data_IF_338380198665
#
_entry.id   IF_338380198665
#
_cell.length_a   1.000
_cell.length_b   1.000
_cell.length_c   1.000
_cell.angle_alpha   90.00
_cell.angle_beta   90.00
_cell.angle_gamma   90.00
#
_symmetry.space_group_name_H-M   'P 1'
#
loop_
_entity.id
_entity.type
_entity.pdbx_description
1 polymer ?
#
# COMPACT_ATOMS: atom_id res chain seq x y z
N UNK A 1 4.86 28.96 10.72
CA UNK A 1 5.60 28.43 11.76
C UNK A 1 6.01 26.76 11.52
N UNK A 2 7.15 26.98 11.26
CA UNK A 2 7.56 25.90 10.84
C UNK A 2 7.46 24.64 12.16
N UNK A 3 6.98 23.63 11.50
CA UNK A 3 6.86 22.46 12.52
C UNK A 3 8.78 21.97 12.68
N UNK A 4 9.86 22.00 13.26
CA UNK A 4 10.55 21.38 12.70
C UNK A 4 9.99 20.26 13.70
N UNK A 5 10.95 19.19 12.83
CA UNK A 5 10.74 17.44 12.94
C UNK A 5 11.94 16.80 14.34
N UNK A 6 11.42 17.04 15.52
CA UNK A 6 12.18 17.05 16.40
C UNK A 6 12.85 15.29 16.24
N UNK A 7 13.30 15.17 15.04
CA UNK A 7 14.05 13.54 14.60
C UNK A 7 15.26 13.45 15.37
N UNK A 8 15.61 14.76 16.65
CA UNK A 8 17.13 15.12 17.26
C UNK A 8 17.67 13.78 18.18
N UNK A 9 16.81 12.60 18.13
CA UNK A 9 17.24 11.16 18.90
C UNK A 9 18.28 10.43 18.01
N UNK A 10 17.84 10.61 16.87
CA UNK A 10 18.70 9.79 16.45
C UNK A 10 20.22 9.65 15.48
N UNK A 11 20.22 11.82 15.22
CA UNK A 11 21.21 11.79 14.68
C UNK A 11 22.49 11.98 15.63
N UNK A 12 22.66 11.76 17.01
CA UNK A 12 23.11 11.89 17.98
C UNK A 12 23.80 11.41 19.16
N UNK A 13 24.92 10.74 19.55
CA UNK A 13 26.41 10.57 18.87
C UNK A 13 26.17 8.78 17.98
N UNK A 14 26.81 9.06 16.96
CA UNK A 14 26.85 7.60 16.05
C UNK A 14 27.37 6.92 16.66
N UNK A 15 27.33 5.27 16.30
CA UNK A 15 28.55 4.33 17.19
C UNK A 15 27.55 3.43 17.86
N UNK A 16 26.47 3.88 17.79
CA UNK A 16 25.02 3.02 18.86
C UNK A 16 24.67 2.10 18.04
N UNK A 17 24.17 0.86 18.16
CA UNK A 17 23.51 -0.33 17.71
C UNK A 17 22.34 -0.26 18.07
N UNK A 18 21.73 0.63 16.19
CA UNK A 18 20.55 1.51 16.03
C UNK A 18 18.95 0.09 16.18
N UNK A 19 18.32 0.76 17.11
CA UNK A 19 16.87 -0.07 17.22
C UNK A 19 16.01 0.58 16.25
N UNK A 20 15.36 -0.18 15.69
CA UNK A 20 13.81 0.45 14.78
C UNK A 20 12.73 1.17 15.97
N UNK A 21 11.56 1.03 15.48
CA UNK A 21 10.56 1.11 16.26
C UNK A 21 9.37 -0.05 16.72
N UNK A 22 8.84 0.02 17.53
CA UNK A 22 7.63 -1.23 18.00
C UNK A 22 6.51 -1.34 16.48
N UNK A 23 6.84 -1.98 15.79
CA UNK A 23 5.39 -2.22 14.54
C UNK A 23 4.65 -2.34 14.89
N UNK A 24 3.81 -2.37 15.98
CA UNK A 24 2.46 -2.34 16.82
C UNK A 24 1.60 -0.99 16.85
N UNK A 25 2.79 0.27 16.96
CA UNK A 25 2.67 1.65 17.60
C UNK A 25 2.46 2.30 15.88
N UNK A 26 2.79 1.54 15.15
CA UNK A 26 3.07 2.27 13.56
C UNK A 26 1.40 1.70 12.85
N UNK A 27 0.23 2.82 11.91
CA UNK A 27 0.94 4.63 12.53
C UNK A 27 0.71 5.23 13.95
N UNK A 28 1.22 6.24 13.99
CA UNK A 28 1.45 6.65 14.99
C UNK A 28 0.30 7.82 14.81
N UNK A 29 -0.46 8.54 15.62
CA UNK A 29 -0.99 9.79 15.94
C UNK A 29 -0.61 10.79 15.38
N UNK A 30 0.30 10.82 15.32
CA UNK A 30 1.24 12.07 14.83
C UNK A 30 1.41 12.14 12.94
N UNK A 31 1.58 10.63 12.82
CA UNK A 31 1.78 10.05 11.75
C UNK A 31 0.39 10.04 10.85
N UNK A 32 -0.83 9.89 11.28
CA UNK A 32 -2.07 10.23 11.36
C UNK A 32 -2.16 11.34 10.68
N UNK A 33 -1.92 12.29 11.33
CA UNK A 33 -2.64 13.76 10.75
C UNK A 33 -1.23 13.80 9.78
N UNK A 34 -0.37 13.18 9.50
CA UNK A 34 0.19 13.66 8.53
C UNK A 34 0.03 12.75 7.03
N UNK A 35 -0.70 12.14 7.16
CA UNK A 35 -1.33 11.01 6.40
C UNK A 35 -2.48 11.67 5.65
N UNK A 36 -3.30 11.94 6.66
CA UNK A 36 -4.55 12.85 5.99
C UNK A 36 -3.99 14.35 5.65
N UNK A 37 -2.69 15.02 5.84
CA UNK A 37 -2.27 15.86 5.29
C UNK A 37 -1.55 15.77 3.76
N UNK A 38 -1.47 13.98 3.24
CA UNK A 38 -0.96 14.04 2.28
C UNK A 38 -1.30 13.32 1.40
N UNK A 39 -3.00 12.75 1.71
CA UNK A 39 -4.09 12.83 0.80
C UNK A 39 -4.52 14.33 0.21
N UNK A 40 -4.90 15.18 1.16
CA UNK A 40 -5.71 16.36 0.53
C UNK A 40 -4.76 16.51 -0.30
N UNK A 41 -3.65 17.22 -0.93
CA UNK A 41 -3.07 17.63 -2.04
C UNK A 41 -2.75 16.49 -2.73
N UNK A 42 -2.71 15.34 -2.81
CA UNK A 42 -3.05 14.28 -3.90
C UNK A 42 -4.27 14.48 -4.27
N UNK A 43 -5.28 14.84 -4.15
CA UNK A 43 -6.91 15.28 -5.18
C UNK A 43 -6.83 16.88 -5.50
N UNK A 44 -6.17 17.94 -4.75
CA UNK A 44 -6.49 19.17 -5.17
C UNK A 44 -5.43 19.43 -5.93
N UNK A 45 -4.11 19.08 -6.38
CA UNK A 45 -3.28 19.52 -7.66
C UNK A 45 -3.42 18.92 -8.67
N UNK A 46 -3.65 17.80 -8.83
CA UNK A 46 -3.51 16.76 -9.56
C UNK A 46 -5.41 16.15 -10.63
N UNK A 47 -5.87 15.90 -9.13
CA UNK A 47 -7.02 15.50 -10.15
C UNK A 47 -8.55 16.73 -10.34
N UNK A 48 -8.51 17.44 -9.15
CA UNK A 48 -9.62 18.37 -8.99
C UNK A 48 -9.16 19.47 -9.94
N UNK A 49 -7.95 19.65 -10.01
CA UNK A 49 -7.84 21.20 -10.85
C UNK A 49 -7.80 21.00 -12.37
N UNK A 50 -7.51 19.73 -12.93
CA UNK A 50 -7.43 18.81 -14.33
C UNK A 50 -8.53 18.23 -14.46
N UNK A 51 -9.41 17.33 -13.83
CA UNK A 51 -10.31 16.80 -14.55
C UNK A 51 -11.94 16.86 -13.83
N UNK A 52 -11.76 17.47 -12.40
CA UNK A 52 -12.92 17.85 -12.10
C UNK A 52 -13.67 16.61 -11.21
N UNK A 53 -12.99 15.26 -11.21
CA UNK A 53 -13.59 14.37 -10.49
C UNK A 53 -12.49 13.94 -9.43
N UNK A 54 -12.88 13.22 -8.20
CA UNK A 54 -12.45 12.02 -7.41
C UNK A 54 -11.42 10.89 -8.11
N UNK A 55 -10.19 10.75 -7.89
CA UNK A 55 -9.37 9.47 -8.65
C UNK A 55 -9.90 8.16 -7.79
N UNK A 56 -10.62 7.47 -9.35
CA UNK A 56 -11.27 6.01 -8.75
C UNK A 56 -9.99 4.93 -7.83
N UNK A 57 -8.83 5.52 -8.52
CA UNK A 57 -7.69 4.51 -8.02
C UNK A 57 -6.20 5.03 -7.58
N UNK A 58 -5.95 4.91 -6.79
CA UNK A 58 -4.25 5.80 -6.29
C UNK A 58 -3.58 4.30 -5.58
N UNK A 59 -2.14 4.18 -6.55
CA UNK A 59 -1.01 3.06 -6.71
C UNK A 59 0.13 3.98 -5.35
N UNK A 60 0.06 3.08 -4.66
CA UNK A 60 0.83 4.11 -3.47
C UNK A 60 2.32 2.81 -3.07
N UNK A 61 3.63 3.02 -3.33
CA UNK A 61 4.56 2.32 -2.81
C UNK A 61 5.31 2.45 -1.85
N UNK A 62 5.16 1.46 -0.92
CA UNK A 62 5.34 1.83 0.80
C UNK A 62 6.81 0.77 0.95
N UNK A 63 7.61 1.43 1.65
CA UNK A 63 9.03 0.91 2.06
C UNK A 63 9.15 1.30 3.53
N UNK A 64 9.67 -0.30 4.23
CA UNK A 64 10.21 -0.48 5.47
C UNK A 64 10.91 0.74 6.07
N UNK A 65 11.58 0.98 5.46
CA UNK A 65 12.63 2.49 6.08
C UNK A 65 11.89 3.59 6.03
N UNK A 66 10.72 4.04 5.47
CA UNK A 66 10.00 5.39 5.40
C UNK A 66 9.49 5.22 6.38
N UNK A 67 8.53 3.60 6.61
CA UNK A 67 7.60 3.23 7.59
C UNK A 67 8.25 3.63 9.38
N UNK A 68 9.87 3.33 9.39
CA UNK A 68 10.41 3.44 10.53
C UNK A 68 10.93 5.12 10.97
N UNK A 69 11.09 5.53 9.89
CA UNK A 69 11.37 7.19 9.93
C UNK A 69 10.38 8.04 10.07
N UNK A 70 9.12 7.72 9.80
CA UNK A 70 8.14 8.33 9.44
C UNK A 70 7.13 8.43 10.77
N UNK A 71 7.58 6.63 11.39
CA UNK A 71 6.16 5.80 12.18
C UNK A 71 4.98 5.89 11.50
N UNK A 72 4.90 5.57 10.44
CA UNK A 72 3.60 5.02 9.50
C UNK A 72 2.92 6.13 8.32
N UNK A 73 3.64 7.23 8.24
CA UNK A 73 2.81 8.41 7.18
C UNK A 73 2.44 7.81 6.12
N UNK A 74 2.97 6.91 5.35
CA UNK A 74 2.65 5.96 3.86
C UNK A 74 1.13 5.33 4.24
N UNK A 75 1.10 4.34 5.58
CA UNK A 75 0.34 3.65 6.04
C UNK A 75 -1.24 4.37 6.47
N UNK A 76 -0.78 5.22 6.91
CA UNK A 76 -1.63 6.58 7.34
C UNK A 76 -2.38 7.31 6.30
N UNK A 77 -1.88 7.78 5.32
CA UNK A 77 -2.15 7.86 3.74
C UNK A 77 -3.13 6.93 3.18
N UNK A 78 -2.57 5.56 3.57
CA UNK A 78 -3.48 4.46 2.90
C UNK A 78 -5.17 4.68 3.42
N UNK A 79 -4.79 4.28 4.82
CA UNK A 79 -6.07 4.66 5.43
C UNK A 79 -6.85 5.63 5.41
N UNK A 80 -6.66 7.12 5.33
CA UNK A 80 -7.14 8.10 5.06
C UNK A 80 -8.17 8.23 3.65
N UNK A 81 -7.11 7.46 2.61
CA UNK A 81 -8.06 7.04 0.93
C UNK A 81 -9.09 6.66 1.18
N UNK A 82 -8.76 5.18 2.01
CA UNK A 82 -9.83 4.27 2.13
C UNK A 82 -11.23 4.62 3.09
N UNK A 83 -10.67 6.40 3.96
CA UNK A 83 -12.01 6.68 4.85
C UNK A 83 -12.14 5.52 6.61
N UNK A 84 -10.71 5.26 6.58
CA UNK A 84 -10.64 4.52 7.87
C UNK A 84 -9.91 5.22 8.73
N UNK A 85 -10.01 4.82 9.99
CA UNK A 85 -9.18 5.66 10.95
C UNK A 85 -8.43 4.56 12.18
N UNK A 86 -7.19 4.10 12.61
CA UNK A 86 -6.82 3.45 13.29
C UNK A 86 -7.49 3.74 15.17
N UNK A 87 -7.53 3.13 15.31
CA UNK A 87 -7.79 2.57 17.28
C UNK A 87 -6.68 2.67 17.99
N UNK A 88 -6.29 4.15 19.03
CA UNK A 88 -4.62 3.91 19.39
C UNK A 88 -5.22 3.56 21.02
N UNK A 89 -4.56 2.64 21.96
CA UNK A 89 -4.93 2.87 23.19
C UNK A 89 -4.24 3.67 24.01
N UNK A 90 -4.65 4.37 24.95
CA UNK A 90 -4.22 5.73 25.31
C UNK A 90 -2.45 5.06 26.16
N UNK A 91 -2.61 4.20 27.15
CA UNK A 91 -1.44 3.88 27.57
C UNK A 91 0.01 3.30 26.93
N UNK A 92 -0.49 2.70 25.90
CA UNK A 92 0.56 1.45 25.00
C UNK A 92 0.84 2.28 24.06
N UNK A 93 -0.45 3.63 23.16
CA UNK A 93 -0.22 3.55 21.80
C UNK A 93 -0.09 2.64 20.55
N UNK A 94 -0.46 1.36 21.21
CA UNK A 94 -0.43 0.41 20.25
C UNK A 94 -1.72 0.58 19.90
N UNK A 95 -2.13 -0.08 18.17
CA UNK A 95 -3.16 -0.02 17.46
C UNK A 95 -4.09 -1.14 17.94
N UNK A 96 -5.05 -1.24 18.32
CA UNK A 96 -6.11 -1.84 18.62
C UNK A 96 -6.99 -2.81 17.98
N UNK A 97 -7.66 -1.63 16.66
CA UNK A 97 -8.58 -1.87 16.01
C UNK A 97 -8.59 -0.67 14.82
N UNK A 98 -9.83 -0.81 13.90
CA UNK A 98 -9.71 0.35 13.20
C UNK A 98 -11.89 0.57 13.29
N UNK A 99 -11.85 1.90 12.66
CA UNK A 99 -13.10 2.63 12.59
C UNK A 99 -13.46 3.35 11.24
N UNK A 100 -14.77 3.05 10.68
CA UNK A 100 -15.04 3.17 9.67
C UNK A 100 -15.58 5.01 10.18
N UNK A 101 -14.19 6.03 9.15
CA UNK A 101 -15.12 7.09 9.29
C UNK A 101 -16.55 7.38 7.82
N UNK A 102 -17.49 7.73 8.99
CA UNK A 102 -19.17 7.86 7.65
C UNK A 102 -18.39 8.59 6.41
N UNK A 103 -19.74 8.74 5.56
CA UNK A 103 -19.05 9.46 4.65
C UNK A 103 -19.40 10.97 4.86
N UNK A 104 -20.51 11.24 5.31
CA UNK A 104 -20.80 12.71 5.72
C UNK A 104 -19.47 13.15 6.53
N UNK A 105 -18.88 12.60 7.43
CA UNK A 105 -17.59 13.29 7.74
C UNK A 105 -16.53 13.40 6.41
N UNK A 106 -16.29 12.33 6.43
CA UNK A 106 -15.41 12.10 4.84
C UNK A 106 -15.44 13.31 4.33
N UNK A 107 -16.68 13.78 3.77
CA UNK A 107 -16.86 14.43 2.53
C UNK A 107 -16.73 14.45 1.31
N UNK A 108 -16.14 13.21 1.23
CA UNK A 108 -16.16 12.55 -0.33
C UNK A 108 -15.81 11.29 -0.31
N UNK A 109 -15.98 10.46 -1.70
CA UNK A 109 -15.91 8.96 -1.80
C UNK A 109 -14.92 8.74 -1.45
N UNK A 110 -15.14 7.11 -0.64
CA UNK A 110 -13.93 6.49 -0.37
C UNK A 110 -12.75 6.09 -1.87
N UNK A 111 -12.08 6.38 -1.78
CA UNK A 111 -11.01 6.47 -3.02
C UNK A 111 -10.22 4.75 -2.70
N UNK A 112 -10.45 3.72 -3.91
CA UNK A 112 -9.40 2.72 -4.09
C UNK A 112 -8.14 2.75 -4.39
N UNK A 113 -7.26 1.96 -2.82
CA UNK A 113 -5.86 2.04 -2.85
C UNK A 113 -5.11 0.28 -3.33
N UNK A 114 -3.98 0.80 -4.29
CA UNK A 114 -3.70 -0.40 -4.44
C UNK A 114 -1.82 -0.41 -4.18
N UNK A 115 -1.78 -0.99 -2.88
CA UNK A 115 -0.19 -1.07 -2.43
C UNK A 115 0.79 -1.85 -2.78
N UNK A 116 1.58 -0.98 -3.46
CA UNK A 116 3.19 -2.22 -3.82
C UNK A 116 4.31 -1.52 -2.52
N UNK A 117 4.18 -3.12 -1.91
CA UNK A 117 4.85 -2.95 -0.43
C UNK A 117 6.34 -3.68 -1.15
N UNK A 118 8.00 -3.01 -0.40
CA UNK A 118 9.11 -3.84 -0.64
C UNK A 118 8.96 -5.09 0.07
N UNK A 119 10.57 -5.76 -0.55
CA UNK A 119 10.23 -6.97 0.63
C UNK A 119 10.99 -7.31 1.97
N UNK A 120 11.51 -5.98 2.34
CA UNK A 120 11.70 -5.75 3.69
C UNK A 120 10.74 -5.47 4.29
N UNK A 121 9.68 -4.29 3.70
CA UNK A 121 8.39 -3.97 4.31
C UNK A 121 8.10 -5.53 5.01
N UNK A 122 7.74 -6.31 3.96
CA UNK A 122 7.12 -7.82 4.00
C UNK A 122 7.33 -8.28 5.31
N UNK A 123 8.61 -8.56 5.09
CA UNK A 123 9.72 -8.84 6.63
C UNK A 123 9.88 -8.46 7.79
N UNK A 124 9.56 -7.07 7.83
CA UNK A 124 9.83 -6.34 9.10
C UNK A 124 8.86 -5.93 9.94
N UNK A 125 7.36 -5.93 8.99
CA UNK A 125 6.10 -4.89 9.51
C UNK A 125 4.61 -6.42 8.88
N UNK A 126 4.88 -7.20 9.30
CA UNK A 126 3.63 -8.33 8.57
C UNK A 126 2.84 -7.55 9.25
N UNK A 127 2.36 -7.24 10.47
CA UNK A 127 1.21 -6.79 11.01
C UNK A 127 0.66 -5.39 10.88
N UNK A 128 1.04 -4.15 10.15
CA UNK A 128 0.70 -3.54 9.04
C UNK A 128 0.19 -4.32 7.94
N UNK A 129 0.63 -5.14 7.23
CA UNK A 129 0.46 -5.51 6.00
C UNK A 129 -0.88 -6.42 6.39
N UNK A 130 -1.19 -6.99 8.19
CA UNK A 130 -2.51 -7.54 7.97
C UNK A 130 -3.68 -6.37 8.35
N UNK A 131 -2.61 -4.89 9.51
CA UNK A 131 -3.83 -4.08 9.21
C UNK A 131 -4.50 -2.87 8.11
N UNK A 132 -3.65 -3.13 6.74
CA UNK A 132 -3.88 -2.63 5.66
C UNK A 132 -5.16 -4.06 4.81
N UNK A 133 -4.87 -5.10 5.01
CA UNK A 133 -6.34 -6.10 4.80
C UNK A 133 -7.22 -5.73 5.62
N UNK A 134 -7.36 -5.54 6.97
CA UNK A 134 -8.86 -5.21 7.96
C UNK A 134 -9.34 -4.08 7.58
N UNK A 135 -8.55 -2.95 6.86
CA UNK A 135 -8.67 -1.94 6.80
C UNK A 135 -9.66 -2.35 4.78
N UNK A 136 -9.06 -2.53 3.86
CA UNK A 136 -9.26 -2.95 2.72
C UNK A 136 -10.97 -4.17 3.18
N UNK A 137 -10.55 -4.75 3.55
CA UNK A 137 -12.40 -5.61 3.94
C UNK A 137 -12.89 -5.25 4.41
N UNK A 138 -12.87 -4.45 5.67
CA UNK A 138 -13.76 -3.26 5.85
C UNK A 138 -14.83 -2.66 5.40
N UNK A 139 -14.08 -1.75 4.51
CA UNK A 139 -14.31 -0.84 3.64
C UNK A 139 -15.00 -1.27 2.85
N UNK A 140 -14.53 -2.53 2.22
CA UNK A 140 -15.39 -3.22 0.93
C UNK A 140 -16.80 -4.23 1.72
N UNK A 141 -17.11 -4.44 2.83
CA UNK A 141 -17.83 -4.94 3.25
C UNK A 141 -19.57 -4.26 3.56
N UNK A 142 -19.01 -2.45 3.32
CA UNK A 142 -20.24 -1.82 3.54
C UNK A 142 -20.93 -1.60 2.44
N UNK A 143 -22.27 -1.68 3.51
CA UNK A 143 -23.23 -1.49 2.19
C UNK A 143 -23.13 0.12 1.86
N UNK A 144 -22.08 0.10 0.91
CA UNK A 144 -22.47 1.95 0.50
C UNK A 144 -22.38 1.92 -1.31
N UNK A 145 -22.94 2.90 -1.91
CA UNK A 145 -23.18 2.79 -3.05
C UNK A 145 -21.97 3.33 -3.82
N UNK A 146 -21.69 2.43 -5.15
CA UNK A 146 -20.38 2.20 -5.87
C UNK A 146 -19.63 3.37 -6.03
N UNK A 147 -20.77 4.56 -6.12
CA UNK A 147 -20.39 6.07 -6.42
C UNK A 147 -19.76 6.99 -5.16
N UNK A 148 -20.19 6.39 -4.34
CA UNK A 148 -19.56 6.63 -3.06
C UNK A 148 -18.22 5.89 -2.53
N UNK A 149 -18.17 4.12 -2.76
CA UNK A 149 -17.28 3.46 -2.51
C UNK A 149 -16.44 3.16 -4.33
N UNK A 150 -15.16 3.61 -4.03
CA UNK A 150 -14.74 3.04 -5.31
C UNK A 150 -14.25 1.19 -4.73
N UNK A 151 -14.08 1.40 -3.53
CA UNK A 151 -13.27 -0.11 -3.44
C UNK A 151 -14.36 -1.48 -3.71
N UNK A 152 -15.91 -0.94 -3.69
CA UNK A 152 -16.82 -1.64 -3.72
C UNK A 152 -17.61 -1.94 -5.13
N UNK A 153 -17.03 -0.67 -5.78
CA UNK A 153 -17.19 -0.19 -7.21
C UNK A 153 -16.16 -1.62 -8.00
N UNK A 154 -14.88 -1.53 -7.69
CA UNK A 154 -13.80 -2.48 -8.03
C UNK A 154 -14.37 -3.90 -7.82
N UNK A 155 -14.86 -4.02 -6.57
CA UNK A 155 -14.88 -5.44 -5.99
C UNK A 155 -15.75 -6.03 -7.39
N UNK A 156 -17.36 -5.57 -7.64
CA UNK A 156 -18.68 -6.17 -8.08
C UNK A 156 -17.60 -5.87 -9.51
N UNK A 157 -16.96 -4.79 -10.60
CA UNK A 157 -16.23 -5.03 -11.76
C UNK A 157 -15.56 -6.18 -11.31
N UNK A 158 -14.67 -6.87 -10.63
CA UNK A 158 -13.72 -7.72 -10.17
C UNK A 158 -14.63 -9.53 -10.56
N UNK A 159 -15.33 -9.23 -9.82
CA UNK A 159 -16.23 -10.56 -9.86
C UNK A 159 -17.11 -10.87 -10.98
N UNK A 160 -17.67 -9.63 -12.04
CA UNK A 160 -18.46 -9.97 -13.16
C UNK A 160 -17.40 -10.31 -14.14
N UNK A 161 -16.08 -9.60 -13.99
CA UNK A 161 -15.16 -10.06 -15.35
C UNK A 161 -14.63 -11.43 -14.89
N UNK A 162 -14.73 -11.76 -14.12
CA UNK A 162 -14.47 -13.38 -13.43
C UNK A 162 -15.87 -14.36 -13.67
N UNK A 163 -16.72 -13.61 -13.67
CA UNK A 163 -18.20 -14.36 -14.22
C UNK A 163 -17.97 -14.73 -15.41
N UNK A 164 -17.59 -13.75 -16.47
CA UNK A 164 -18.25 -13.45 -17.61
C UNK A 164 -16.51 -14.40 -18.16
N UNK A 165 -15.47 -14.01 -17.69
CA UNK A 165 -14.54 -14.93 -18.49
C UNK A 165 -14.23 -16.84 -18.26
N UNK A 166 -15.40 -17.03 -19.01
CA UNK A 166 -15.64 -18.75 -18.40
C UNK A 166 -14.21 -19.66 -18.05
N UNK A 167 -13.55 -19.30 -17.22
CA UNK A 167 -12.46 -20.67 -16.68
C UNK A 167 -13.46 -21.12 -15.35
N UNK A 168 -14.00 -22.58 -15.55
CA UNK A 168 -14.61 -22.46 -14.66
C UNK A 168 -14.33 -23.14 -13.54
N UNK A 169 -14.83 -22.75 -12.10
CA UNK A 169 -14.91 -23.37 -10.99
C UNK A 169 -13.79 -24.27 -10.47
N UNK A 170 -12.47 -22.66 -10.73
CA UNK A 170 -11.16 -23.55 -9.82
C UNK A 170 -11.31 -23.35 -8.57
N UNK A 171 -11.68 -24.53 -7.34
CA UNK A 171 -12.02 -24.30 -6.47
C UNK A 171 -11.58 -22.99 -5.70
N UNK A 172 -12.49 -22.40 -5.23
CA UNK A 172 -11.35 -20.92 -4.45
C UNK A 172 -11.49 -21.85 -3.64
N UNK A 173 -10.18 -22.14 -3.06
CA UNK A 173 -9.53 -22.31 -1.43
C UNK A 173 -9.88 -21.60 -0.68
N UNK A 174 -10.89 -21.68 0.15
CA UNK A 174 -11.39 -20.34 1.49
C UNK A 174 -10.08 -20.71 1.81
N UNK A 175 -8.91 -20.56 1.95
CA UNK A 175 -7.39 -20.30 2.20
C UNK A 175 -6.96 -18.74 1.32
N UNK A 176 -7.62 -18.94 -0.17
CA UNK A 176 -6.87 -17.75 -0.73
C UNK A 176 -8.44 -17.17 -1.42
N UNK A 177 -8.06 -15.99 -0.61
CA UNK A 177 -8.80 -14.76 -0.58
C UNK A 177 -9.66 -14.76 -2.04
N UNK A 178 -10.67 -13.44 -2.00
CA UNK A 178 -11.24 -13.09 -3.20
C UNK A 178 -10.42 -12.46 -4.20
N UNK A 179 -9.81 -12.78 -4.95
CA UNK A 179 -8.98 -12.43 -6.26
C UNK A 179 -9.92 -10.77 -6.46
N UNK A 180 -10.70 -10.18 -6.33
CA UNK A 180 -11.15 -9.36 -6.85
C UNK A 180 -10.90 -8.12 -5.50
N UNK A 181 -10.98 -8.54 -3.87
CA UNK A 181 -10.18 -7.71 -3.20
C UNK A 181 -8.47 -7.50 -3.04
N UNK A 182 -7.98 -7.63 -4.36
CA UNK A 182 -6.19 -8.30 -3.79
C UNK A 182 -5.89 -6.57 -4.03
N UNK A 183 -5.31 -5.95 -3.29
CA UNK A 183 -4.96 -4.45 -2.81
C UNK A 183 -3.62 -4.51 -2.68
N UNK A 184 -2.73 -5.36 -1.82
CA UNK A 184 -1.44 -5.37 -1.68
C UNK A 184 -0.38 -6.14 -2.51
N UNK A 185 0.68 -5.81 -2.99
CA UNK A 185 1.45 -6.70 -4.09
C UNK A 185 2.36 -6.23 -3.35
N UNK A 186 3.68 -7.61 -3.14
CA UNK A 186 4.73 -7.28 -2.75
C UNK A 186 5.78 -8.63 -3.22
N UNK A 187 6.88 -8.28 -3.19
CA UNK A 187 8.29 -9.33 -4.04
C UNK A 187 7.92 -10.57 -3.25
N UNK A 188 8.22 -11.97 -4.11
CA UNK A 188 8.26 -13.45 -3.61
C UNK A 188 8.79 -13.42 -2.04
N UNK A 189 8.47 -14.39 -1.64
CA UNK A 189 9.21 -14.58 -0.08
C UNK A 189 10.69 -15.10 -0.42
N UNK A 190 11.67 -14.45 0.13
CA UNK A 190 13.37 -14.48 0.45
C UNK A 190 13.65 -13.81 -1.10
N UNK A 191 12.74 -13.45 -2.19
CA UNK A 191 13.58 -12.15 -2.90
C UNK A 191 13.17 -10.49 -2.66
N UNK A 192 14.22 -9.89 -2.70
CA UNK A 192 13.93 -8.41 -2.62
C UNK A 192 14.25 -7.48 -4.38
N UNK A 193 13.72 -6.22 -4.13
CA UNK A 193 13.51 -5.31 -4.94
C UNK A 193 12.82 -5.68 -6.75
N UNK A 194 12.64 -4.57 -6.70
CA UNK A 194 11.65 -4.84 -8.12
C UNK A 194 12.35 -5.32 -9.58
N UNK A 195 13.87 -5.75 -9.81
CA UNK A 195 14.52 -6.32 -10.59
C UNK A 195 14.70 -5.16 -12.03
N UNK A 196 14.28 -4.41 -11.73
CA UNK A 196 14.86 -2.33 -13.06
C UNK A 196 15.95 -2.91 -13.20
N UNK A 197 16.72 -2.15 -11.46
CA UNK A 197 18.39 -1.88 -11.38
C UNK A 197 19.28 -2.74 -12.30
N UNK A 198 18.91 -4.24 -12.23
CA UNK A 198 19.80 -5.67 -12.49
C UNK A 198 19.38 -5.55 -14.27
N UNK A 199 18.02 -4.91 -14.63
CA UNK A 199 18.01 -4.89 -15.71
C UNK A 199 18.72 -3.47 -17.14
N UNK A 200 18.45 -2.74 -16.33
CA UNK A 200 19.49 -1.18 -16.58
C UNK A 200 20.86 -1.63 -16.68
N UNK A 201 21.09 -2.18 -15.70
CA UNK A 201 23.34 -2.52 -15.97
C UNK A 201 23.38 -3.46 -17.13
N UNK A 202 22.24 -4.29 -17.33
CA UNK A 202 22.05 -4.89 -18.61
C UNK A 202 22.16 -4.62 -19.66
N UNK A 203 21.05 -3.43 -20.12
CA UNK A 203 20.41 -3.23 -21.08
C UNK A 203 19.12 -4.32 -21.61
N UNK A 204 18.91 -4.90 -20.49
CA UNK A 204 17.68 -5.95 -20.51
C UNK A 204 16.76 -5.20 -19.29
N UNK A 205 16.31 -4.45 -19.56
CA UNK A 205 15.31 -3.65 -18.87
C UNK A 205 13.90 -4.49 -19.83
N UNK A 206 13.29 -4.58 -20.39
CA UNK A 206 12.24 -5.26 -20.98
C UNK A 206 12.13 -6.57 -20.85
N UNK A 207 13.46 -7.40 -20.51
CA UNK A 207 14.07 -9.05 -20.89
C UNK A 207 13.55 -9.14 -19.11
N UNK A 208 14.25 -8.73 -18.06
CA UNK A 208 14.25 -8.99 -16.67
C UNK A 208 12.87 -9.30 -15.93
N UNK A 209 11.78 -8.01 -16.30
CA UNK A 209 10.35 -8.09 -16.23
C UNK A 209 9.88 -9.72 -16.60
N UNK A 210 10.38 -10.41 -17.50
CA UNK A 210 9.77 -11.67 -18.21
C UNK A 210 10.91 -12.80 -17.26
N UNK A 211 11.89 -12.25 -16.42
CA UNK A 211 12.56 -13.80 -15.64
C UNK A 211 12.29 -13.69 -14.28
N UNK A 212 11.98 -12.56 -13.58
CA UNK A 212 11.03 -12.70 -12.21
C UNK A 212 9.67 -13.17 -12.65
N UNK A 213 9.29 -13.68 -13.94
CA UNK A 213 7.95 -14.39 -14.37
C UNK A 213 8.13 -15.84 -14.10
N UNK A 214 8.84 -16.70 -13.47
CA UNK A 214 9.01 -18.14 -13.65
C UNK A 214 9.20 -18.30 -11.92
N UNK A 215 8.75 -18.18 -10.91
CA UNK A 215 8.89 -18.16 -9.31
C UNK A 215 7.18 -18.77 -8.75
N UNK A 216 7.54 -20.24 -8.68
CA UNK A 216 5.99 -20.64 -7.81
C UNK A 216 5.46 -19.62 -6.66
N UNK A 217 4.07 -19.69 -6.54
CA UNK A 217 3.61 -19.24 -5.67
C UNK A 217 3.41 -20.02 -4.46
N UNK A 218 4.27 -19.42 -3.70
CA UNK A 218 4.19 -20.22 -2.16
C UNK A 218 3.30 -19.55 -1.24
N UNK A 219 1.84 -19.33 -1.39
CA UNK A 219 1.26 -18.59 -0.75
C UNK A 219 0.71 -19.61 0.54
N UNK A 220 1.98 -20.30 1.24
CA UNK A 220 1.76 -21.29 2.42
C UNK A 220 2.74 -21.10 3.34
N UNK A 221 3.08 -20.28 3.13
CA UNK A 221 4.04 -19.85 4.40
C UNK A 221 3.89 -18.30 4.85
N UNK A 222 3.53 -17.64 4.53
CA UNK A 222 2.73 -16.23 5.50
C UNK A 222 2.40 -16.82 6.92
N UNK A 223 2.78 -16.70 8.33
CA UNK A 223 2.21 -17.41 9.31
C UNK A 223 0.75 -16.75 9.70
N UNK A 224 -0.12 -15.86 8.83
CA UNK A 224 -0.88 -15.02 8.85
C UNK A 224 -2.03 -14.88 7.45
N UNK A 225 -3.35 -15.49 7.62
CA UNK A 225 -3.91 -15.47 6.37
C UNK A 225 -4.64 -14.18 5.90
N UNK A 226 -3.44 -13.21 4.95
CA UNK A 226 -3.82 -11.89 4.66
C UNK A 226 -4.12 -12.19 3.40
N UNK A 227 -5.76 -11.99 3.12
CA UNK A 227 -6.57 -12.27 2.33
C UNK A 227 -6.92 -11.39 1.15
N UNK A 228 -6.31 -10.00 1.21
CA UNK A 228 -5.60 -9.14 0.17
C UNK A 228 -4.57 -8.73 -0.32
N UNK A 229 -3.55 -10.23 -0.34
CA UNK A 229 -2.22 -9.81 -0.53
C UNK A 229 -2.13 -10.88 -1.81
N UNK A 230 -1.38 -10.15 -2.99
CA UNK A 230 -1.31 -10.97 -4.09
C UNK A 230 0.17 -10.80 -4.03
N UNK A 231 0.84 -12.33 -4.83
CA UNK A 231 2.32 -11.59 -4.98
C UNK A 231 2.40 -11.24 -6.75
N UNK A 232 3.27 -9.83 -7.24
CA UNK A 232 3.23 -9.86 -8.44
C UNK A 232 3.43 -10.81 -9.18
N UNK A 233 3.48 -12.44 -8.55
CA UNK A 233 3.83 -13.58 -10.12
C UNK A 233 1.91 -13.56 -10.43
N UNK A 234 1.21 -13.16 -9.33
CA UNK A 234 0.05 -13.07 -9.97
C UNK A 234 -0.87 -12.48 -11.87
N UNK A 235 0.08 -13.06 -12.24
CA UNK A 235 0.14 -11.38 -13.59
C UNK A 235 -1.10 -11.55 -14.15
N UNK A 236 -2.29 -12.18 -14.21
CA UNK A 236 -3.54 -11.50 -14.86
C UNK A 236 -4.06 -10.54 -13.90
N UNK A 237 -4.23 -10.99 -12.55
CA UNK A 237 -4.58 -10.25 -11.44
C UNK A 237 -3.90 -9.06 -11.14
N UNK A 238 -2.59 -9.12 -10.96
CA UNK A 238 -1.87 -7.76 -10.80
C UNK A 238 -1.84 -7.13 -12.69
N UNK A 239 -2.10 -7.60 -13.50
CA UNK A 239 -1.89 -6.26 -14.63
C UNK A 239 -3.56 -5.69 -14.55
N UNK A 240 -4.19 -6.82 -14.47
CA UNK A 240 -5.84 -5.92 -14.26
C UNK A 240 -6.04 -4.95 -13.40
N UNK A 241 -5.22 -5.22 -12.12
CA UNK A 241 -5.39 -4.20 -11.05
C UNK A 241 -4.58 -2.53 -11.08
N UNK A 242 -3.12 -3.09 -12.00
CA UNK A 242 -2.40 -2.05 -12.33
C UNK A 242 -2.87 -0.89 -12.91
N UNK A 243 -3.93 -1.86 -14.04
CA UNK A 243 -4.17 -0.93 -15.30
C UNK A 243 -5.34 -0.38 -14.95
N UNK A 244 -5.79 -0.36 -14.00
CA UNK A 244 -7.03 0.78 -13.03
C UNK A 244 -6.74 1.66 -12.28
N UNK A 245 -5.13 1.98 -12.37
CA UNK A 245 -4.52 2.99 -10.98
C UNK A 245 -4.38 4.25 -11.88
N UNK A 246 -5.20 5.34 -11.51
CA UNK A 246 -4.62 6.31 -12.17
C UNK A 246 -3.95 7.41 -12.09
N UNK A 247 -3.49 7.25 -10.94
CA UNK A 247 -2.61 8.17 -9.87
C UNK A 247 -1.73 7.54 -8.97
N UNK A 248 -0.11 7.26 -9.61
CA UNK A 248 0.76 6.48 -8.87
C UNK A 248 1.35 7.81 -7.85
N UNK A 249 1.62 6.96 -7.03
CA UNK A 249 1.82 8.15 -5.95
C UNK A 249 3.69 7.33 -5.13
N UNK A 250 4.45 7.95 -4.53
CA UNK A 250 5.24 7.72 -3.83
C UNK A 250 5.75 9.15 -2.89
N UNK A 251 6.16 8.78 -1.66
CA UNK A 251 6.25 9.80 -0.19
C UNK A 251 7.58 9.84 -0.25
N UNK A 252 8.04 11.61 -0.92
CA UNK A 252 9.53 11.41 -0.41
C UNK A 252 9.76 11.71 1.50
N UNK A 253 10.58 10.44 2.05
CA UNK A 253 10.52 10.63 3.70
C UNK A 253 11.47 11.91 4.21
N UNK A 254 12.17 11.84 3.22
CA UNK A 254 13.84 12.20 3.80
C UNK A 254 14.63 13.64 2.58
N UNK A 255 15.43 14.27 3.17
CA UNK A 255 15.83 15.41 2.33
C UNK A 255 17.48 14.60 2.34
N UNK A 256 18.16 13.80 2.94
CA UNK A 256 19.23 13.09 2.62
C UNK A 256 19.34 12.29 1.38
N UNK A 257 18.42 11.85 0.86
CA UNK A 257 18.61 11.48 -0.83
C UNK A 257 17.25 12.11 -1.48
N UNK A 258 17.59 11.91 -2.62
CA UNK A 258 16.24 12.92 -3.49
C UNK A 258 15.84 11.70 -4.49
N UNK A 259 15.33 11.65 -5.59
CA UNK A 259 14.78 10.42 -6.29
C UNK A 259 15.85 10.22 -7.00
N UNK A 260 16.43 10.96 -7.91
CA UNK A 260 17.67 10.69 -8.93
C UNK A 260 19.33 10.31 -7.83
N UNK A 261 19.04 10.14 -6.56
CA UNK A 261 20.18 9.92 -5.96
C UNK A 261 20.13 8.63 -5.40
N UNK A 262 19.00 8.09 -5.28
CA UNK A 262 18.63 6.35 -4.28
C UNK A 262 17.84 5.39 -5.81
N UNK A 263 18.90 5.01 -6.34
CA UNK A 263 18.54 3.69 -7.19
C UNK A 263 16.49 3.37 -6.80
N UNK A 264 16.89 2.60 -5.94
CA UNK A 264 15.51 2.10 -5.36
C UNK A 264 14.03 2.83 -5.31
N UNK A 265 14.37 4.00 -5.80
CA UNK A 265 13.15 4.91 -6.15
C UNK A 265 12.40 4.66 -7.13
N UNK A 266 13.93 4.71 -8.21
CA UNK A 266 13.10 5.06 -9.57
C UNK A 266 12.70 3.36 -9.72
N UNK A 267 13.39 1.98 -9.46
CA UNK A 267 13.11 0.91 -9.65
C UNK A 267 11.72 0.80 -9.22
N UNK A 268 11.28 1.28 -8.11
CA UNK A 268 9.77 1.11 -7.63
C UNK A 268 8.49 1.45 -8.42
N UNK A 269 8.72 3.08 -9.31
CA UNK A 269 7.63 4.15 -9.38
C UNK A 269 8.03 3.77 -10.56
N UNK A 270 8.31 3.01 -11.87
CA UNK A 270 8.60 2.61 -13.18
C UNK A 270 7.93 1.46 -13.27
N UNK A 271 6.65 1.21 -12.80
CA UNK A 271 5.68 -0.32 -13.50
C UNK A 271 4.23 0.13 -14.22
#
# INVERSE_FOLDING_TARGET
MAHQREACQISSPTGRNFYSVDPKTIPSPTAWEMGVGLADPLFKKVYLEEEGEYPDMVGLVIWGTSAMRTHGDDIAQVFSLLGVKPIWQEESRRITGLEVIPLAELGRPRIDVTVRISGFFRDAFPNLIELIDEAVQLVASLDESPEDNMVVRHLKEGQERQGAGGTGKRRSDPSKGNPALYRIFGSKPGTYGAGILWGESTNETGRQFRTWRRSTPLGADMPTPVRTLAYMLEREISRGRFSQIVVAAKNQDNREHEYLTATIICNTTVA
#
